data_IF_544696638489
#
_entry.id   IF_544696638489
#
_cell.length_a   1.000
_cell.length_b   1.000
_cell.length_c   1.000
_cell.angle_alpha   90.00
_cell.angle_beta   90.00
_cell.angle_gamma   90.00
#
_symmetry.space_group_name_H-M   'P 1'
#
loop_
_entity.id
_entity.type
_entity.pdbx_description
1 polymer ?
#
# COMPACT_ATOMS: atom_id res chain seq x y z
N UNK A 1 -69.03 -18.59 45.67
CA UNK A 1 -67.95 -18.93 45.20
C UNK A 1 -67.45 -18.03 45.15
N UNK A 2 -65.50 -17.44 45.10
CA UNK A 2 -66.00 -16.17 45.73
C UNK A 2 -65.03 -15.60 44.15
N UNK A 3 -65.38 -14.19 43.90
CA UNK A 3 -65.25 -13.38 42.87
C UNK A 3 -64.42 -12.77 43.03
N UNK A 4 -63.74 -12.70 43.90
CA UNK A 4 -62.68 -12.16 44.77
C UNK A 4 -61.34 -12.52 44.41
N UNK A 5 -61.44 -14.21 44.31
CA UNK A 5 -60.42 -14.91 43.81
C UNK A 5 -59.89 -14.92 42.86
N UNK A 6 -61.07 -15.26 41.74
CA UNK A 6 -60.99 -15.03 40.50
C UNK A 6 -60.33 -13.93 39.94
N UNK A 7 -60.81 -12.77 40.68
CA UNK A 7 -59.89 -11.22 40.27
C UNK A 7 -58.31 -11.33 40.46
N UNK A 8 -58.21 -11.66 41.68
CA UNK A 8 -56.81 -11.76 42.14
C UNK A 8 -55.81 -12.79 41.03
N UNK A 9 -56.55 -14.47 40.83
CA UNK A 9 -55.96 -14.98 39.50
C UNK A 9 -55.57 -14.49 38.96
N UNK A 10 -56.63 -13.21 37.86
CA UNK A 10 -56.51 -12.91 36.58
C UNK A 10 -55.38 -11.81 36.56
N UNK A 11 -55.17 -11.29 37.92
CA UNK A 11 -54.01 -9.91 38.10
C UNK A 11 -52.79 -10.58 38.15
N UNK A 12 -52.96 -11.66 39.07
CA UNK A 12 -51.19 -12.67 39.21
C UNK A 12 -50.72 -13.45 37.30
N UNK A 13 -51.48 -13.75 36.44
CA UNK A 13 -51.87 -14.06 35.10
C UNK A 13 -51.36 -13.02 34.71
N UNK A 14 -51.98 -11.72 34.45
CA UNK A 14 -51.32 -10.62 33.71
C UNK A 14 -50.04 -9.99 34.06
N UNK A 15 -49.85 -10.17 35.28
CA UNK A 15 -48.05 -9.64 35.77
C UNK A 15 -47.30 -11.02 35.43
N UNK A 16 -48.10 -11.86 35.04
CA UNK A 16 -46.61 -12.95 34.80
C UNK A 16 -46.59 -13.02 32.97
N UNK A 17 -47.82 -12.86 32.33
CA UNK A 17 -47.49 -12.30 31.16
C UNK A 17 -46.19 -11.30 30.95
N UNK A 18 -46.88 -9.74 31.49
CA UNK A 18 -45.82 -8.54 31.19
C UNK A 18 -44.68 -9.07 31.75
N UNK A 19 -44.49 -9.94 33.09
CA UNK A 19 -42.55 -10.08 32.91
C UNK A 19 -42.28 -10.84 31.97
N UNK A 20 -42.56 -11.82 31.34
CA UNK A 20 -42.76 -12.46 30.12
C UNK A 20 -42.67 -11.78 29.08
N UNK A 21 -43.05 -10.81 28.56
CA UNK A 21 -42.56 -9.82 27.62
C UNK A 21 -41.23 -9.26 27.92
N UNK A 22 -41.32 -8.52 29.02
CA UNK A 22 -39.78 -8.05 29.05
C UNK A 22 -38.91 -8.67 29.29
N UNK A 23 -38.98 -10.33 29.25
CA UNK A 23 -37.75 -10.75 29.57
C UNK A 23 -37.26 -11.17 27.86
N UNK A 24 -38.74 -11.80 27.28
CA UNK A 24 -38.10 -12.03 26.10
C UNK A 24 -37.71 -10.42 25.10
N UNK A 25 -38.09 -9.53 25.19
CA UNK A 25 -37.79 -8.31 25.09
C UNK A 25 -36.51 -8.01 25.22
N UNK A 26 -35.70 -7.99 26.24
CA UNK A 26 -34.74 -7.95 26.87
C UNK A 26 -33.40 -9.03 26.16
N UNK A 27 -33.97 -10.49 26.14
CA UNK A 27 -33.29 -11.05 25.12
C UNK A 27 -33.38 -10.99 23.55
N UNK A 28 -34.55 -10.61 23.08
CA UNK A 28 -33.86 -10.15 21.41
C UNK A 28 -32.93 -8.88 21.53
N UNK A 29 -33.14 -7.93 22.58
CA UNK A 29 -32.14 -7.16 22.44
C UNK A 29 -30.51 -6.92 22.42
N UNK A 30 -30.56 -8.07 23.29
CA UNK A 30 -29.09 -8.45 23.67
C UNK A 30 -28.57 -9.49 22.73
N UNK A 31 -29.49 -10.52 21.66
CA UNK A 31 -29.05 -10.98 20.58
C UNK A 31 -28.38 -10.32 19.74
N UNK A 32 -29.43 -9.22 19.29
CA UNK A 32 -29.21 -8.37 18.38
C UNK A 32 -27.63 -7.50 18.40
N UNK A 33 -27.60 -7.13 19.66
CA UNK A 33 -26.15 -6.23 20.34
C UNK A 33 -25.24 -7.51 19.93
N UNK A 34 -25.42 -8.11 20.29
CA UNK A 34 -24.37 -9.56 20.42
C UNK A 34 -23.69 -9.83 18.76
N UNK A 35 -24.95 -9.83 18.21
CA UNK A 35 -24.56 -9.97 16.92
C UNK A 35 -24.25 -8.93 15.98
N UNK A 36 -24.04 -7.80 16.38
CA UNK A 36 -23.69 -6.64 16.16
C UNK A 36 -22.05 -6.45 16.26
N UNK A 37 -21.45 -7.09 17.20
CA UNK A 37 -20.28 -6.82 17.92
C UNK A 37 -18.98 -7.93 16.96
N UNK A 38 -19.70 -8.76 16.00
CA UNK A 38 -18.94 -9.52 15.18
C UNK A 38 -18.66 -9.13 14.47
N UNK A 39 -19.91 -8.17 13.33
CA UNK A 39 -18.69 -7.23 12.41
C UNK A 39 -17.92 -5.87 12.60
N UNK A 40 -16.51 -6.82 12.93
CA UNK A 40 -15.44 -6.11 12.77
C UNK A 40 -15.65 -5.94 11.53
N UNK A 41 -15.67 -4.25 10.89
CA UNK A 41 -14.66 -4.13 9.51
C UNK A 41 -13.52 -3.62 9.88
N UNK A 42 -12.69 -4.29 9.75
CA UNK A 42 -11.31 -4.23 9.70
C UNK A 42 -10.94 -3.39 8.23
N UNK A 43 -10.98 -1.94 8.29
CA UNK A 43 -10.82 -1.26 7.07
C UNK A 43 -9.19 -2.12 6.44
N UNK A 44 -9.41 -2.12 5.67
CA UNK A 44 -7.84 -2.76 4.88
C UNK A 44 -6.69 -1.88 4.94
N UNK A 45 -5.61 -1.94 5.58
CA UNK A 45 -4.80 -1.06 5.55
C UNK A 45 -3.43 -1.51 4.51
N UNK A 46 -3.19 -0.26 3.77
CA UNK A 46 -2.12 -0.26 2.60
C UNK A 46 -0.93 0.03 3.29
N UNK A 47 0.35 -0.65 2.93
CA UNK A 47 1.72 -0.73 3.92
C UNK A 47 2.06 -0.96 2.52
N UNK A 48 2.96 -0.46 1.87
CA UNK A 48 4.36 -0.85 1.24
C UNK A 48 5.51 -0.58 2.05
N UNK A 49 6.48 -1.49 1.62
CA UNK A 49 8.13 -2.07 1.64
C UNK A 49 8.58 -1.68 1.33
N UNK A 50 9.69 -0.61 0.54
CA UNK A 50 10.94 -1.05 -0.25
C UNK A 50 11.99 -0.64 0.27
N UNK A 51 12.90 -2.00 -0.19
CA UNK A 51 14.44 -2.56 0.42
C UNK A 51 14.74 -3.01 1.22
N UNK A 52 13.75 -2.92 2.52
CA UNK A 52 13.27 -3.33 3.83
C UNK A 52 14.18 -1.95 4.44
N UNK A 53 13.81 -0.77 4.00
CA UNK A 53 14.38 0.77 4.79
C UNK A 53 15.27 0.33 4.01
N UNK A 54 16.47 -0.06 3.05
CA UNK A 54 17.59 0.11 2.74
C UNK A 54 18.07 0.74 1.45
N UNK A 55 19.23 1.82 1.82
CA UNK A 55 19.29 2.83 0.17
C UNK A 55 19.70 1.48 -1.01
N UNK A 56 19.45 1.73 -1.87
CA UNK A 56 19.13 0.68 -3.27
C UNK A 56 20.69 0.81 -3.78
N UNK A 57 20.98 2.25 -4.09
CA UNK A 57 22.48 2.89 -4.83
C UNK A 57 22.83 3.87 -2.98
N UNK A 58 24.42 2.87 -2.83
CA UNK A 58 25.16 3.72 -1.88
C UNK A 58 26.09 4.63 -2.44
N UNK A 59 27.26 5.15 -1.13
CA UNK A 59 27.81 6.21 -1.71
C UNK A 59 29.33 4.99 -2.65
N UNK A 60 29.10 4.07 -2.39
CA UNK A 60 30.52 3.25 -2.75
C UNK A 60 29.92 2.90 -4.42
N UNK A 61 29.18 3.04 -4.70
CA UNK A 61 28.44 2.90 -6.25
C UNK A 61 28.91 3.77 -7.34
N UNK A 62 29.61 4.87 -6.55
CA UNK A 62 29.42 5.90 -7.40
C UNK A 62 30.66 6.33 -8.79
N UNK A 63 31.06 5.68 -9.07
CA UNK A 63 32.24 5.66 -9.98
C UNK A 63 31.54 4.98 -11.16
N UNK A 64 30.99 5.92 -11.73
CA UNK A 64 29.81 5.85 -13.06
C UNK A 64 31.03 6.70 -14.31
N UNK A 65 30.98 6.03 -15.10
CA UNK A 65 31.90 6.57 -16.66
C UNK A 65 30.84 6.62 -17.63
N UNK A 66 31.13 7.54 -18.80
CA UNK A 66 30.98 7.76 -19.62
C UNK A 66 30.59 6.19 -20.60
N UNK A 67 29.46 6.08 -21.05
CA UNK A 67 29.16 4.53 -21.49
C UNK A 67 29.16 3.21 -20.58
N UNK A 68 29.24 3.11 -19.05
CA UNK A 68 28.82 2.39 -18.29
C UNK A 68 28.11 2.43 -17.41
N UNK A 69 27.46 1.21 -17.04
CA UNK A 69 25.78 1.51 -16.06
C UNK A 69 26.74 0.44 -14.91
N UNK A 70 25.61 0.48 -13.67
CA UNK A 70 25.42 0.41 -12.29
C UNK A 70 24.28 -0.58 -12.38
N UNK A 71 24.13 -1.55 -11.98
CA UNK A 71 22.77 -2.73 -11.88
C UNK A 71 22.58 -2.68 -10.68
N UNK A 72 21.53 -3.11 -9.91
CA UNK A 72 20.91 -3.33 -8.60
C UNK A 72 19.64 -3.74 -8.62
N UNK A 73 19.74 -4.77 -8.14
CA UNK A 73 18.29 -5.31 -7.16
C UNK A 73 17.86 -5.07 -6.08
N UNK A 74 16.67 -4.66 -6.10
CA UNK A 74 16.05 -4.55 -5.00
C UNK A 74 14.17 -4.75 -4.83
N UNK A 75 13.88 -4.85 -3.64
CA UNK A 75 12.64 -5.59 -3.14
C UNK A 75 11.43 -4.26 -2.99
N UNK A 76 10.06 -4.75 -3.52
CA UNK A 76 8.94 -4.06 -3.22
C UNK A 76 7.83 -5.21 -2.14
N UNK A 77 7.62 -4.65 -1.41
CA UNK A 77 7.47 -5.82 -0.55
C UNK A 77 5.63 -5.29 -0.29
N UNK A 78 4.58 -5.63 -0.32
CA UNK A 78 3.48 -5.71 -0.06
C UNK A 78 3.05 -6.27 1.45
N UNK A 79 3.39 -5.24 2.30
CA UNK A 79 2.64 -5.79 4.05
C UNK A 79 1.27 -5.16 4.28
N UNK A 80 0.84 -5.44 3.30
CA UNK A 80 -0.85 -5.29 3.33
C UNK A 80 -1.77 -6.48 3.61
N UNK A 81 -2.90 -6.41 3.49
CA UNK A 81 -3.94 -7.10 3.80
C UNK A 81 -4.96 -7.18 2.92
N UNK A 82 -3.80 -6.50 1.81
CA UNK A 82 -4.90 -6.94 0.33
C UNK A 82 -3.87 -6.70 -0.83
N UNK A 83 -4.13 -7.01 -2.05
CA UNK A 83 -3.14 -6.82 -3.34
C UNK A 83 -3.81 -5.27 -3.58
N UNK A 84 -2.48 -4.45 -3.74
CA UNK A 84 -2.10 -3.16 -4.22
C UNK A 84 -1.43 -3.32 -5.28
N UNK A 85 -1.73 -2.14 -5.95
CA UNK A 85 -1.11 -1.27 -7.44
C UNK A 85 0.23 -0.25 -6.51
N UNK A 86 1.20 -0.49 -6.73
CA UNK A 86 2.44 0.95 -6.50
C UNK A 86 3.15 1.24 -7.75
N UNK A 87 3.29 2.28 -7.13
CA UNK A 87 4.07 3.26 -8.03
C UNK A 87 5.36 3.78 -7.44
N UNK A 88 6.55 3.95 -7.64
CA UNK A 88 7.58 4.06 -7.46
C UNK A 88 8.48 5.61 -8.29
N UNK A 89 9.03 6.50 -7.57
CA UNK A 89 9.35 8.14 -8.29
C UNK A 89 10.17 8.36 -7.52
N UNK A 90 11.02 9.06 -8.25
CA UNK A 90 11.94 9.67 -7.07
C UNK A 90 11.65 11.27 -6.91
N UNK A 91 12.16 11.61 -5.96
CA UNK A 91 11.99 12.93 -4.83
C UNK A 91 13.57 13.84 -4.49
N UNK A 92 13.21 14.88 -3.54
CA UNK A 92 14.80 15.46 -3.57
C UNK A 92 15.91 15.68 -4.57
N UNK A 93 15.91 15.13 -6.28
CA UNK A 93 16.61 15.19 -6.46
C UNK A 93 17.79 16.53 -6.67
N UNK A 94 18.68 15.61 -6.46
CA UNK A 94 20.10 17.25 -6.85
C UNK A 94 21.31 16.61 -7.33
N UNK A 95 22.16 17.56 -7.90
CA UNK A 95 23.67 17.00 -8.52
C UNK A 95 23.56 17.22 -10.32
N UNK A 96 24.51 17.20 -10.38
CA UNK A 96 24.59 17.45 -11.55
C UNK A 96 24.51 16.77 -12.37
N UNK A 97 24.70 15.29 -12.55
CA UNK A 97 24.43 14.03 -12.89
C UNK A 97 23.07 13.35 -13.35
N UNK A 98 22.45 14.57 -12.86
CA UNK A 98 20.82 14.03 -13.21
C UNK A 98 20.05 14.04 -14.76
N UNK A 99 21.61 15.04 -15.44
CA UNK A 99 20.95 15.56 -17.02
C UNK A 99 21.60 14.32 -17.55
N UNK A 100 22.47 13.25 -17.27
CA UNK A 100 23.52 12.35 -17.83
C UNK A 100 23.22 11.53 -17.67
N UNK A 101 22.90 11.13 -16.47
CA UNK A 101 22.40 8.90 -16.11
C UNK A 101 20.71 9.41 -16.52
N UNK A 102 20.20 7.91 -16.96
CA UNK A 102 19.49 7.41 -17.60
C UNK A 102 18.49 6.21 -16.44
N UNK A 103 18.03 6.24 -15.97
CA UNK A 103 17.40 5.53 -15.62
C UNK A 103 16.21 4.61 -15.68
N UNK A 104 16.51 2.84 -15.81
CA UNK A 104 16.30 2.05 -16.38
C UNK A 104 15.55 0.92 -15.02
N UNK A 105 14.12 0.62 -15.00
CA UNK A 105 13.47 0.14 -13.79
C UNK A 105 12.91 -1.19 -14.22
N UNK A 106 13.13 -2.61 -14.38
CA UNK A 106 13.12 -3.46 -14.97
C UNK A 106 12.07 -4.44 -13.56
N UNK A 107 10.87 -4.78 -14.17
CA UNK A 107 10.17 -6.30 -13.85
C UNK A 107 10.60 -7.17 -14.12
N UNK A 108 12.06 -8.66 -13.97
CA UNK A 108 12.31 -9.26 -14.48
C UNK A 108 12.78 -8.91 -16.15
N UNK A 109 12.09 -9.63 -17.46
CA UNK A 109 12.67 -8.82 -18.64
C UNK A 109 11.69 -7.52 -18.60
N UNK A 110 10.72 -7.27 -18.29
CA UNK A 110 9.92 -6.31 -18.41
C UNK A 110 10.32 -4.93 -18.17
N UNK A 111 10.66 -3.92 -19.24
CA UNK A 111 11.13 -2.69 -18.67
C UNK A 111 9.80 -1.54 -18.35
N UNK A 112 9.71 -1.46 -17.41
CA UNK A 112 8.79 -0.47 -16.46
C UNK A 112 9.15 1.10 -16.21
N UNK A 113 9.92 1.46 -16.39
CA UNK A 113 10.62 2.67 -16.75
C UNK A 113 12.02 2.98 -17.77
N UNK A 114 11.58 3.85 -17.74
CA UNK A 114 13.20 4.20 -18.71
C UNK A 114 13.39 5.78 -18.88
N UNK A 115 14.66 7.29 -18.54
CA UNK A 115 13.98 8.15 -18.49
C UNK A 115 15.58 8.74 -17.45
N UNK A 116 15.55 10.00 -17.71
CA UNK A 116 16.43 10.98 -16.41
C UNK A 116 15.61 10.60 -15.30
N UNK A 117 16.79 11.01 -13.86
CA UNK A 117 16.36 11.44 -12.66
C UNK A 117 14.77 12.03 -12.71
N UNK A 118 14.79 13.46 -13.13
CA UNK A 118 13.83 14.26 -13.11
C UNK A 118 12.40 13.84 -13.80
N UNK A 119 12.73 12.71 -14.94
CA UNK A 119 11.39 12.35 -15.90
C UNK A 119 10.37 11.12 -15.16
N UNK A 120 11.35 10.79 -14.34
CA UNK A 120 10.70 9.82 -12.67
C UNK A 120 10.05 10.31 -11.46
N UNK A 121 9.16 10.90 -11.68
CA UNK A 121 8.51 11.62 -10.89
C UNK A 121 7.02 11.67 -10.58
N UNK A 122 6.46 12.21 -9.10
CA UNK A 122 5.05 11.95 -8.98
C UNK A 122 4.01 11.91 -10.19
N UNK A 123 4.20 12.73 -11.38
CA UNK A 123 3.10 12.57 -12.42
C UNK A 123 3.92 11.85 -13.54
N UNK A 124 4.97 11.23 -13.42
CA UNK A 124 5.30 10.09 -14.41
C UNK A 124 5.97 9.26 -13.84
N UNK A 125 5.64 8.24 -13.03
CA UNK A 125 6.03 7.45 -12.30
C UNK A 125 6.46 5.80 -13.11
N UNK A 126 7.18 5.20 -12.03
CA UNK A 126 7.38 4.00 -12.62
C UNK A 126 6.08 3.04 -12.19
N UNK A 127 5.32 2.94 -12.87
CA UNK A 127 3.79 2.06 -11.99
C UNK A 127 3.72 0.43 -12.38
N UNK A 128 4.03 -0.84 -11.29
CA UNK A 128 3.57 -1.91 -11.37
C UNK A 128 2.49 -1.89 -12.46
N UNK A 129 2.91 -2.97 -13.86
CA UNK A 129 1.92 -3.16 -14.68
C UNK A 129 0.89 -4.12 -14.22
N UNK A 130 1.11 -5.27 -12.98
CA UNK A 130 0.01 -6.37 -12.42
C UNK A 130 0.34 -5.91 -10.75
N UNK A 131 -1.22 -6.24 -10.16
CA UNK A 131 -1.24 -6.29 -8.64
C UNK A 131 -0.26 -6.90 -8.26
N UNK A 132 0.31 -6.39 -6.88
CA UNK A 132 1.25 -7.17 -6.04
C UNK A 132 0.16 -7.37 -5.04
N UNK A 133 0.36 -8.97 -5.14
CA UNK A 133 -0.55 -9.50 -3.74
C UNK A 133 -0.14 -9.32 -2.17
N UNK A 134 -1.05 -9.44 -1.09
CA UNK A 134 -1.07 -9.59 0.25
C UNK A 134 0.23 -10.30 0.37
N UNK A 135 1.02 -9.92 1.19
CA UNK A 135 2.48 -10.50 1.90
C UNK A 135 3.71 -11.14 0.28
N UNK A 136 3.20 -10.53 -1.04
CA UNK A 136 4.12 -10.87 -1.81
C UNK A 136 5.37 -9.85 -1.50
N UNK A 137 6.57 -10.23 -2.01
CA UNK A 137 7.38 -9.59 -2.40
C UNK A 137 8.39 -9.43 -3.96
N UNK A 138 7.93 -8.55 -4.77
CA UNK A 138 8.97 -8.33 -5.70
C UNK A 138 10.24 -7.86 -6.22
N UNK A 139 11.08 -8.70 -6.85
CA UNK A 139 12.13 -8.01 -7.00
C UNK A 139 12.10 -7.09 -8.05
N UNK A 140 12.46 -5.88 -8.39
CA UNK A 140 12.73 -5.12 -9.21
C UNK A 140 14.30 -5.01 -9.48
N UNK A 141 14.94 -5.01 -11.09
CA UNK A 141 16.19 -4.34 -11.15
C UNK A 141 16.16 -2.93 -11.42
N UNK A 142 17.24 -2.07 -11.14
CA UNK A 142 17.53 -0.82 -11.01
C UNK A 142 18.82 -0.64 -11.98
N UNK A 143 18.74 -0.23 -12.99
CA UNK A 143 20.07 0.22 -13.63
C UNK A 143 20.46 1.56 -14.49
N UNK A 144 21.14 1.97 -13.93
CA UNK A 144 21.54 3.61 -14.12
C UNK A 144 22.83 3.16 -15.14
N UNK A 145 22.55 4.68 -16.19
CA UNK A 145 23.23 4.29 -17.18
C UNK A 145 24.21 5.74 -17.40
N UNK A 146 25.44 5.88 -17.83
CA UNK A 146 26.07 7.61 -18.17
C UNK A 146 25.57 7.29 -19.81
N UNK A 147 25.84 8.66 -20.19
CA UNK A 147 25.10 8.61 -21.82
C UNK A 147 26.37 8.52 -21.90
N UNK A 148 26.85 8.04 -23.15
CA UNK A 148 28.56 7.88 -24.12
C UNK A 148 28.89 8.97 -24.38
N UNK A 149 28.04 10.12 -24.51
CA UNK A 149 28.44 11.49 -25.27
C UNK A 149 28.62 12.62 -24.00
N UNK A 150 28.35 11.76 -22.67
CA UNK A 150 28.96 12.73 -21.53
C UNK A 150 30.06 13.80 -21.38
N UNK A 151 30.24 14.42 -21.32
CA UNK A 151 31.22 15.57 -21.45
C UNK A 151 32.47 15.39 -19.89
N UNK A 152 33.43 15.44 -20.44
CA UNK A 152 34.20 15.60 -19.64
C UNK A 152 33.94 16.53 -17.97
N UNK A 153 33.09 17.83 -18.16
CA UNK A 153 32.78 18.34 -16.98
C UNK A 153 31.97 17.90 -15.99
N UNK A 154 30.75 16.29 -16.01
CA UNK A 154 30.76 15.72 -15.37
C UNK A 154 31.83 14.95 -14.34
N UNK A 155 33.21 14.79 -14.90
CA UNK A 155 34.07 14.25 -13.92
C UNK A 155 33.63 14.81 -12.57
N UNK A 156 33.87 13.54 -11.33
CA UNK A 156 33.82 13.89 -10.13
C UNK A 156 32.39 15.07 -9.80
N UNK A 157 31.54 14.68 -10.41
CA UNK A 157 30.22 15.27 -10.14
C UNK A 157 29.18 14.43 -9.62
N UNK A 158 27.87 14.39 -8.76
CA UNK A 158 27.46 13.50 -8.08
C UNK A 158 25.70 13.86 -7.93
N UNK A 159 24.87 12.91 -8.10
CA UNK A 159 23.84 13.14 -7.80
C UNK A 159 23.32 12.61 -6.57
N UNK A 160 22.28 12.85 -5.87
CA UNK A 160 21.30 12.90 -4.94
C UNK A 160 20.20 12.56 -4.81
N UNK A 161 19.28 11.51 -5.04
CA UNK A 161 18.06 11.44 -4.88
C UNK A 161 17.42 10.37 -3.75
N UNK A 162 15.96 10.66 -3.15
CA UNK A 162 15.41 9.73 -2.67
C UNK A 162 14.50 8.72 -3.55
N UNK A 163 14.32 7.95 -3.09
CA UNK A 163 13.41 7.13 -3.99
C UNK A 163 11.76 6.60 -2.82
N UNK A 164 10.95 7.29 -3.61
CA UNK A 164 9.91 7.03 -3.25
C UNK A 164 8.69 5.96 -3.65
N UNK A 165 7.96 5.14 -2.75
CA UNK A 165 7.22 4.37 -3.20
C UNK A 165 5.11 4.50 -2.74
N UNK A 166 4.54 4.86 -3.42
CA UNK A 166 3.15 4.72 -3.37
C UNK A 166 2.61 3.49 -3.42
N UNK A 167 1.09 3.08 -2.51
CA UNK A 167 0.49 2.05 -3.13
C UNK A 167 -1.00 2.55 -2.98
N UNK A 168 -1.60 1.50 -3.66
CA UNK A 168 -2.91 1.81 -3.59
C UNK A 168 -3.92 0.63 -3.72
N UNK A 169 -4.93 -0.26 -3.25
CA UNK A 169 -5.68 -1.06 -3.24
C UNK A 169 -6.20 -1.30 -4.89
N UNK A 170 -5.81 -2.73 -5.16
CA UNK A 170 -6.32 -3.06 -6.48
C UNK A 170 -7.44 -3.31 -6.16
N UNK A 171 -8.30 -3.64 -5.80
CA UNK A 171 -9.78 -4.31 -5.93
C UNK A 171 -10.73 -2.57 -6.02
N UNK A 172 -11.07 -2.67 -7.04
CA UNK A 172 -12.46 -1.95 -7.64
C UNK A 172 -11.88 -0.61 -8.08
N UNK A 173 -10.28 -0.46 -8.32
CA UNK A 173 -8.93 0.34 -8.90
C UNK A 173 -8.28 -0.17 -10.12
N UNK A 174 -9.09 -0.42 -11.35
CA UNK A 174 -8.85 -1.03 -12.43
C UNK A 174 -7.68 0.15 -13.38
N UNK A 175 -8.53 1.47 -12.98
CA UNK A 175 -7.69 2.55 -13.65
C UNK A 175 -6.23 2.73 -12.32
N UNK A 176 -5.98 2.27 -11.91
CA UNK A 176 -4.58 2.39 -11.15
C UNK A 176 -4.47 3.68 -11.10
N UNK A 177 -6.12 4.64 -9.89
CA UNK A 177 -5.70 6.05 -9.63
C UNK A 177 -4.94 6.07 -8.41
N UNK A 178 -4.37 7.13 -7.85
CA UNK A 178 -2.88 7.46 -6.77
C UNK A 178 -3.50 8.49 -6.54
N UNK A 179 -4.83 8.45 -5.11
CA UNK A 179 -4.60 9.63 -4.48
C UNK A 179 -3.75 10.63 -4.10
#
# INVERSE_FOLDING_TARGET
MDKRSNIKKKVYISIAAILCMFVMLTATTYALIVSADDNIFETAQVKIELNNGQAIFDGTDINIEPGCSIRKDFTVENDSTVDIYYRLYLENVSGSLRDVLIFDIYDGDTLLFSGKADDMNKESPCQSSTPLASGEIRTLTAVVKMEESASSVYKNEGISFDITADAVQARNNPEKIFE
#
